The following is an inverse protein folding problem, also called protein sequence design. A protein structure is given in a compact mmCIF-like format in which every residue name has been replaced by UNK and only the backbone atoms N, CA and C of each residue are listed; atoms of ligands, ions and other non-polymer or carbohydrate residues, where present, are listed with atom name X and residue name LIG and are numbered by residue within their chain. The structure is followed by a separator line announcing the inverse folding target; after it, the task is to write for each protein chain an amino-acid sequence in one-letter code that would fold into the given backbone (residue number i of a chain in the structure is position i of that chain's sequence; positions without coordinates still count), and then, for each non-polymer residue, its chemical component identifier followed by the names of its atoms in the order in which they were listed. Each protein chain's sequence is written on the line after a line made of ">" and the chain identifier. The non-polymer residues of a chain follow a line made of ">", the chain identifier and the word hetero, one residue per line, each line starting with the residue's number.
data_IF_450311455308
#
_entry.id   IF_450311455308
#
_cell.length_a   1.000
_cell.length_b   1.000
_cell.length_c   1.000
_cell.angle_alpha   90.00
_cell.angle_beta   90.00
_cell.angle_gamma   90.00
#
_symmetry.space_group_name_H-M   'P 1'
#
loop_
_entity.id
_entity.type
_entity.pdbx_description
1 polymer ?
#
# COMPACT_ATOMS: atom_id res chain seq x y z
N UNK A 1 -2.58 -23.00 -12.10
CA UNK A 1 -1.08 -22.26 -12.60
C UNK A 1 -0.38 -21.99 -11.34
N UNK A 2 1.01 -21.67 -10.96
CA UNK A 2 1.67 -21.61 -9.99
C UNK A 2 2.27 -19.89 -10.27
N UNK A 3 1.65 -19.11 -9.20
CA UNK A 3 2.36 -17.78 -9.74
C UNK A 3 3.98 -17.73 -9.79
N UNK A 4 4.53 -16.92 -10.62
CA UNK A 4 5.66 -17.21 -10.65
C UNK A 4 6.27 -16.25 -9.72
N UNK A 5 7.42 -16.63 -8.72
CA UNK A 5 7.86 -16.40 -7.61
C UNK A 5 9.57 -16.28 -8.11
N UNK A 6 9.48 -14.88 -7.76
CA UNK A 6 11.16 -13.80 -8.01
C UNK A 6 11.64 -13.89 -6.42
N UNK A 7 13.29 -14.26 -6.93
CA UNK A 7 14.32 -14.02 -5.92
C UNK A 7 14.31 -13.40 -4.81
N UNK A 8 14.12 -13.54 -3.06
CA UNK A 8 14.26 -13.04 -2.20
C UNK A 8 15.61 -11.91 -2.32
N UNK A 9 15.32 -10.63 -2.25
CA UNK A 9 16.65 -10.18 -2.38
C UNK A 9 16.88 -10.09 -0.47
N UNK A 10 18.18 -10.05 -0.34
CA UNK A 10 18.45 -10.27 0.84
C UNK A 10 18.68 -8.81 1.83
N UNK A 11 19.03 -8.33 1.45
CA UNK A 11 19.57 -6.79 1.67
C UNK A 11 18.52 -6.22 2.69
N UNK A 12 17.12 -6.62 1.97
CA UNK A 12 15.93 -5.40 2.54
C UNK A 12 14.99 -6.45 3.75
N UNK A 13 15.90 -7.45 4.60
CA UNK A 13 15.62 -7.80 5.91
C UNK A 13 16.28 -6.99 6.89
N UNK A 14 17.02 -5.98 6.60
CA UNK A 14 17.45 -4.82 7.27
C UNK A 14 16.54 -4.43 8.26
N UNK A 15 17.19 -3.96 9.29
CA UNK A 15 15.96 -3.24 10.38
C UNK A 15 15.62 -1.83 9.82
N UNK A 16 14.36 -0.81 9.70
CA UNK A 16 14.33 0.32 9.58
C UNK A 16 15.03 1.14 10.29
N UNK A 17 15.66 2.08 9.13
CA UNK A 17 16.87 3.23 9.66
C UNK A 17 16.05 3.75 10.68
N UNK A 18 16.55 5.03 11.64
CA UNK A 18 15.77 5.85 12.40
C UNK A 18 15.35 6.78 10.96
N UNK A 19 16.61 7.33 10.32
CA UNK A 19 16.18 8.25 9.34
C UNK A 19 14.36 8.07 8.64
N UNK A 20 14.30 6.91 8.71
CA UNK A 20 13.11 6.49 7.70
C UNK A 20 12.14 6.85 8.62
N UNK A 21 12.05 6.16 9.61
CA UNK A 21 11.20 6.18 11.07
C UNK A 21 10.79 8.04 10.70
N UNK A 22 11.67 8.87 10.88
CA UNK A 22 11.45 10.45 11.05
C UNK A 22 10.76 10.80 9.81
N UNK A 23 11.28 10.28 8.64
CA UNK A 23 10.78 10.52 7.62
C UNK A 23 9.36 10.03 7.52
N UNK A 24 8.80 8.94 7.31
CA UNK A 24 7.69 8.42 7.62
C UNK A 24 6.39 9.31 8.73
N UNK A 25 7.18 9.48 9.63
CA UNK A 25 6.20 10.48 10.67
C UNK A 25 5.99 11.38 10.24
N UNK A 26 7.33 12.62 9.11
CA UNK A 26 6.56 13.63 9.16
C UNK A 26 5.56 13.38 7.91
N UNK A 27 5.30 12.60 7.01
CA UNK A 27 4.08 12.32 6.26
C UNK A 27 3.14 12.06 6.11
N UNK A 28 2.82 11.53 7.54
CA UNK A 28 1.23 11.26 8.00
C UNK A 28 0.58 12.69 7.59
N UNK A 29 -0.96 12.49 7.30
CA UNK A 29 -1.49 13.46 7.13
C UNK A 29 -2.35 14.23 8.75
N UNK A 30 -2.19 15.98 8.45
CA UNK A 30 -2.72 15.99 9.92
C UNK A 30 -4.62 15.73 9.78
N UNK A 31 -5.17 16.11 11.07
CA UNK A 31 -6.71 16.67 11.25
C UNK A 31 -7.07 14.93 11.37
N UNK A 32 -6.87 14.01 11.32
CA UNK A 32 -7.26 12.76 11.13
C UNK A 32 -7.31 12.57 12.21
N UNK A 33 -9.05 11.62 12.22
CA UNK A 33 -9.24 11.44 13.79
C UNK A 33 -8.25 10.06 14.29
N UNK A 34 -8.43 10.09 15.60
CA UNK A 34 -7.50 8.97 16.35
C UNK A 34 -8.19 7.89 16.62
N UNK A 35 -6.99 7.05 16.37
CA UNK A 35 -8.31 5.30 16.90
C UNK A 35 -8.54 5.00 18.50
N UNK A 36 -9.06 3.71 18.20
CA UNK A 36 -9.14 3.32 19.87
C UNK A 36 -8.08 3.83 21.00
N UNK A 37 -6.40 4.37 20.59
CA UNK A 37 -5.94 5.13 21.52
C UNK A 37 -5.93 6.62 21.87
N UNK A 38 -6.88 7.00 21.04
CA UNK A 38 -7.35 8.42 20.99
C UNK A 38 -5.69 9.49 21.01
N UNK A 39 -4.55 8.88 20.10
CA UNK A 39 -3.15 9.72 20.28
C UNK A 39 -3.74 10.03 18.72
N UNK A 40 -3.77 11.19 18.53
CA UNK A 40 -3.73 12.58 17.01
C UNK A 40 -3.02 12.45 16.39
N UNK A 41 -2.39 12.52 15.46
CA UNK A 41 -1.16 12.21 14.67
C UNK A 41 0.05 13.81 14.86
N UNK A 42 -0.88 14.44 15.04
CA UNK A 42 0.39 15.76 15.59
C UNK A 42 0.60 15.27 16.76
N UNK A 43 0.42 14.46 17.59
CA UNK A 43 1.77 14.36 18.53
C UNK A 43 2.58 13.42 18.03
N UNK A 44 2.05 12.32 17.37
CA UNK A 44 3.64 12.15 16.70
C UNK A 44 4.50 13.08 15.60
N UNK A 45 3.91 13.94 14.69
CA UNK A 45 4.77 14.72 14.31
C UNK A 45 5.88 15.74 15.21
N UNK A 46 4.95 16.03 16.02
CA UNK A 46 5.83 16.94 17.01
C UNK A 46 6.33 16.56 18.43
N UNK A 47 5.89 15.28 18.56
CA UNK A 47 6.53 14.93 19.58
C UNK A 47 8.20 14.45 19.63
N UNK A 48 8.89 15.26 18.83
CA UNK A 48 10.31 15.05 19.27
C UNK A 48 11.30 14.36 18.84
N UNK A 49 12.64 14.61 19.04
CA UNK A 49 13.43 13.42 18.92
C UNK A 49 13.12 12.24 20.05
N UNK A 50 12.87 12.42 21.32
CA UNK A 50 12.63 11.16 22.68
C UNK A 50 11.76 10.07 22.06
N UNK A 51 10.32 10.87 21.10
CA UNK A 51 9.53 9.79 20.77
C UNK A 51 9.62 9.23 19.65
N UNK A 52 10.21 9.64 18.57
CA UNK A 52 11.09 9.11 17.75
C UNK A 52 12.24 7.96 17.72
N UNK A 53 12.53 8.34 18.71
CA UNK A 53 13.64 7.29 18.96
C UNK A 53 12.96 6.01 19.90
N UNK A 54 12.00 6.44 20.64
CA UNK A 54 10.97 5.18 21.32
C UNK A 54 10.30 4.52 20.07
N UNK A 55 9.91 5.53 18.92
CA UNK A 55 8.70 4.50 17.78
C UNK A 55 10.04 3.89 16.81
N UNK A 56 10.80 4.24 16.55
CA UNK A 56 12.40 3.66 15.83
C UNK A 56 12.64 2.04 16.71
N UNK A 57 12.70 2.14 18.10
CA UNK A 57 13.12 1.06 19.06
C UNK A 57 11.85 0.19 19.29
N UNK A 58 10.73 0.61 18.41
CA UNK A 58 9.20 0.18 18.66
C UNK A 58 8.84 -1.02 17.48
N UNK A 59 9.69 -0.18 16.22
CA UNK A 59 9.71 -0.74 14.91
C UNK A 59 10.58 -1.56 14.61
N UNK A 60 12.15 -1.57 15.51
CA UNK A 60 13.08 -2.97 15.31
C UNK A 60 12.15 -3.90 15.96
N UNK A 61 11.90 -3.58 17.29
CA UNK A 61 11.04 -4.94 17.83
C UNK A 61 9.96 -5.52 17.20
N UNK A 62 9.17 -4.96 16.03
CA UNK A 62 7.78 -5.52 15.57
C UNK A 62 8.68 -6.21 14.47
N UNK A 63 9.41 -5.81 13.88
CA UNK A 63 10.74 -6.39 12.86
C UNK A 63 11.59 -7.62 13.41
N UNK A 64 12.28 -7.97 14.46
CA UNK A 64 12.44 -8.91 15.20
C UNK A 64 11.96 -10.17 15.57
N UNK A 65 10.84 -10.04 15.81
CA UNK A 65 9.88 -10.87 16.66
C UNK A 65 8.93 -11.26 16.13
N UNK A 66 8.36 -10.70 14.63
CA UNK A 66 7.62 -10.83 13.85
C UNK A 66 5.91 -11.07 13.66
N UNK A 67 5.82 -10.47 15.39
CA UNK A 67 4.54 -10.37 15.60
C UNK A 67 3.85 -9.88 14.69
N UNK A 68 3.40 -9.43 14.14
CA UNK A 68 1.86 -9.16 13.35
C UNK A 68 1.01 -8.95 14.55
N UNK A 69 0.81 -8.11 15.30
CA UNK A 69 -0.73 -7.90 16.11
C UNK A 69 -1.75 -8.21 14.68
N UNK A 70 -2.34 -9.46 15.25
CA UNK A 70 -3.75 -9.41 14.36
C UNK A 70 -4.62 -8.41 14.68
N UNK A 71 -4.68 -7.10 13.55
CA UNK A 71 -5.95 -6.62 13.89
C UNK A 71 -7.15 -7.35 13.74
N UNK A 72 -8.16 -7.91 15.14
CA UNK A 72 -9.09 -7.63 14.83
C UNK A 72 -10.09 -7.54 13.74
N UNK A 73 -10.01 -8.25 12.71
CA UNK A 73 -11.38 -8.11 11.62
C UNK A 73 -12.97 -8.19 12.45
N UNK A 74 -13.28 -7.04 12.34
CA UNK A 74 -15.14 -7.43 12.71
C UNK A 74 -15.74 -8.07 11.68
N UNK A 75 -16.69 -8.97 12.32
CA UNK A 75 -17.89 -9.58 11.52
C UNK A 75 -18.97 -10.92 12.16
N UNK A 76 -19.89 -10.67 12.45
CA UNK A 76 -21.01 -9.83 11.67
C UNK A 76 -22.29 -10.03 12.42
N UNK A 77 -23.26 -9.74 11.72
CA UNK A 77 -24.40 -10.04 12.36
C UNK A 77 -25.70 -10.34 11.18
N UNK A 78 -25.96 -9.47 10.54
CA UNK A 78 -27.45 -9.93 8.86
C UNK A 78 -26.69 -9.99 8.20
N UNK A 79 -25.51 -10.02 7.16
CA UNK A 79 -25.12 -10.06 5.71
C UNK A 79 -24.63 -8.66 5.25
N UNK A 80 -23.74 -8.65 5.43
CA UNK A 80 -22.46 -6.93 4.72
C UNK A 80 -21.68 -7.46 3.94
N UNK A 81 -22.09 -8.39 2.41
CA UNK A 81 -21.15 -8.61 1.37
C UNK A 81 -21.18 -7.37 0.64
N UNK A 82 -21.50 -6.11 0.71
CA UNK A 82 -21.71 -4.78 0.05
C UNK A 82 -20.99 -3.91 0.42
N UNK A 83 -20.04 -4.16 2.23
CA UNK A 83 -19.71 -3.01 2.57
C UNK A 83 -17.88 -3.37 2.82
N UNK A 84 -17.59 -2.54 1.61
CA UNK A 84 -15.70 -2.76 1.96
C UNK A 84 -15.21 -2.29 3.16
N UNK A 85 -14.46 -2.99 3.88
CA UNK A 85 -14.23 -3.67 5.37
C UNK A 85 -13.20 -2.50 5.37
N UNK A 86 -13.22 -1.49 5.71
CA UNK A 86 -12.11 -0.53 6.11
C UNK A 86 -11.30 -0.25 7.39
N UNK A 87 -10.16 -1.32 7.51
CA UNK A 87 -9.75 -1.29 8.91
C UNK A 87 -8.69 -0.09 8.96
N UNK A 88 -8.96 0.72 9.90
CA UNK A 88 -8.47 1.54 11.12
C UNK A 88 -7.72 1.24 11.59
N UNK A 89 -6.32 1.38 10.69
CA UNK A 89 -5.31 1.32 12.00
C UNK A 89 -4.79 2.28 12.73
N UNK A 90 -4.13 1.87 13.87
CA UNK A 90 -3.64 2.97 14.50
C UNK A 90 -2.63 4.14 13.98
N UNK A 91 -2.48 5.23 14.79
CA UNK A 91 -1.27 6.12 13.96
C UNK A 91 -0.27 5.56 13.83
N UNK A 92 0.49 5.00 14.89
CA UNK A 92 1.72 3.80 14.86
C UNK A 92 1.97 3.03 14.21
N UNK A 93 0.61 2.40 13.50
CA UNK A 93 0.72 1.26 12.64
C UNK A 93 0.60 2.06 11.28
N UNK A 94 0.15 3.79 11.34
CA UNK A 94 0.20 3.69 9.38
C UNK A 94 1.44 4.64 9.12
N UNK A 95 2.12 4.85 10.07
CA UNK A 95 3.59 5.32 10.25
C UNK A 95 4.37 4.47 9.64
N UNK A 96 4.29 2.52 10.45
CA UNK A 96 5.40 1.37 10.14
C UNK A 96 4.62 1.04 8.67
N UNK A 97 3.56 1.40 8.13
CA UNK A 97 2.90 0.81 7.02
C UNK A 97 3.32 2.08 6.09
N UNK A 98 3.30 2.78 6.22
CA UNK A 98 4.05 4.16 5.14
C UNK A 98 5.84 3.84 5.05
N UNK A 99 6.32 3.37 6.52
CA UNK A 99 7.86 3.01 6.18
C UNK A 99 7.68 1.73 4.95
N UNK A 100 7.14 0.60 5.24
CA UNK A 100 7.24 -0.42 4.54
C UNK A 100 6.83 -0.07 2.88
N UNK A 101 5.61 1.06 3.07
CA UNK A 101 5.30 1.08 1.73
C UNK A 101 6.14 1.85 0.76
N UNK A 102 7.11 2.89 1.24
CA UNK A 102 8.28 3.78 0.56
C UNK A 102 9.14 2.56 0.50
N UNK A 103 9.48 1.55 1.32
CA UNK A 103 10.78 0.77 0.95
C UNK A 103 10.10 0.02 -0.38
N UNK A 104 8.78 -0.71 -0.24
CA UNK A 104 8.40 -1.47 -1.55
C UNK A 104 7.99 -0.98 -2.83
N UNK A 105 7.59 0.54 -2.80
CA UNK A 105 7.50 1.05 -3.80
C UNK A 105 8.58 1.48 -4.48
N UNK A 106 9.62 1.90 -3.84
CA UNK A 106 10.93 2.32 -4.31
C UNK A 106 11.52 1.01 -5.42
N UNK A 107 11.27 0.04 -5.02
CA UNK A 107 11.39 -1.59 -5.79
C UNK A 107 10.98 -1.63 -6.64
N UNK A 108 9.35 -2.02 -6.60
CA UNK A 108 8.57 -2.57 -7.57
C UNK A 108 8.09 -1.41 -8.83
N UNK A 109 8.15 -0.19 -8.40
CA UNK A 109 8.15 0.84 -9.42
C UNK A 109 9.29 0.86 -10.14
N UNK A 110 10.60 0.80 -9.97
CA UNK A 110 11.54 0.78 -10.59
C UNK A 110 11.97 -0.93 -11.11
N UNK A 111 11.76 -2.11 -10.96
CA UNK A 111 11.95 -3.04 -11.61
C UNK A 111 10.61 -4.19 -11.60
N UNK A 112 9.52 -3.70 -11.55
CA UNK A 112 8.41 -4.67 -11.97
C UNK A 112 7.16 -4.16 -12.71
N UNK A 113 6.52 -2.51 -12.01
CA UNK A 113 5.92 -2.18 -12.68
C UNK A 113 5.84 -2.09 -14.35
N UNK A 114 4.83 -2.47 -14.86
CA UNK A 114 5.57 -2.54 -16.33
C UNK A 114 4.77 -1.26 -16.80
N UNK A 115 5.14 -0.31 -18.20
CA UNK A 115 4.57 0.91 -18.11
C UNK A 115 3.52 1.44 -18.30
N UNK A 116 2.36 0.21 -18.54
CA UNK A 116 0.70 0.05 -18.61
C UNK A 116 0.22 0.01 -17.65
N UNK A 117 0.86 -0.47 -16.11
CA UNK A 117 0.11 -0.28 -15.37
C UNK A 117 0.19 0.78 -14.95
N UNK A 118 -1.05 1.11 -14.11
CA UNK A 118 -0.96 2.96 -13.81
C UNK A 118 -2.30 3.05 -12.24
N UNK A 119 -2.68 2.12 -11.72
CA UNK A 119 -2.86 2.05 -10.45
C UNK A 119 -1.60 1.98 -9.87
N UNK A 120 -1.23 2.46 -8.60
CA UNK A 120 0.25 2.75 -7.86
C UNK A 120 1.21 3.10 -8.15
N UNK A 121 1.63 4.14 -8.80
CA UNK A 121 2.79 4.97 -9.04
C UNK A 121 2.33 6.33 -8.98
N UNK A 122 3.29 7.20 -8.23
CA UNK A 122 2.44 8.16 -8.05
C UNK A 122 2.94 9.50 -9.80
N UNK A 123 2.95 8.62 -10.46
CA UNK A 123 3.03 9.62 -11.77
C UNK A 123 2.20 9.40 -12.95
N UNK A 124 1.42 8.27 -12.80
CA UNK A 124 0.34 7.74 -13.54
C UNK A 124 -1.04 7.99 -13.15
N UNK A 125 -2.07 8.67 -13.63
CA UNK A 125 -3.16 8.68 -13.76
C UNK A 125 -4.45 7.80 -14.68
N UNK A 126 -5.65 7.97 -14.12
CA UNK A 126 -6.87 7.30 -15.01
C UNK A 126 -7.03 8.33 -16.14
N UNK A 127 -6.66 9.30 -16.20
CA UNK A 127 -6.69 10.22 -17.05
C UNK A 127 -5.45 10.01 -18.58
N UNK A 128 -3.72 9.44 -17.93
CA UNK A 128 -2.99 8.68 -18.94
C UNK A 128 -3.63 7.37 -19.36
N UNK A 129 -4.22 6.51 -18.65
CA UNK A 129 -5.09 5.24 -19.17
C UNK A 129 -6.00 5.66 -20.30
N UNK A 130 -7.03 6.31 -20.26
CA UNK A 130 -7.99 6.62 -21.07
C UNK A 130 -6.93 7.40 -22.65
N UNK A 131 -6.02 8.00 -21.97
CA UNK A 131 -5.58 8.73 -23.32
C UNK A 131 -5.00 8.11 -23.99
N UNK A 132 -3.99 6.80 -23.60
CA UNK A 132 -3.68 5.74 -24.40
C UNK A 132 -4.96 4.90 -24.84
N UNK A 133 -5.39 4.51 -24.30
CA UNK A 133 -6.86 3.73 -24.68
C UNK A 133 -7.36 4.23 -25.89
N UNK A 134 -7.48 5.70 -25.87
CA UNK A 134 -8.04 6.90 -27.23
C UNK A 134 -7.15 6.16 -28.63
N UNK A 135 -5.66 6.68 -28.07
CA UNK A 135 -4.45 6.80 -28.88
C UNK A 135 -4.99 5.29 -29.63
N UNK A 136 -4.90 4.01 -29.52
CA UNK A 136 -5.26 2.76 -29.34
C UNK A 136 -6.27 3.01 -30.00
N UNK A 137 -7.28 3.18 -29.81
CA UNK A 137 -8.56 3.41 -30.66
C UNK A 137 -8.61 4.12 -31.75
N UNK A 138 -8.61 4.93 -31.90
CA UNK A 138 -7.84 5.96 -33.00
C UNK A 138 -7.15 5.30 -34.44
N UNK A 139 -5.90 4.71 -33.99
CA UNK A 139 -5.21 4.50 -34.27
C UNK A 139 -5.59 3.11 -35.42
N UNK A 140 -6.53 2.18 -34.92
CA UNK A 140 -7.44 0.90 -35.18
C UNK A 140 -8.20 1.69 -36.20
N UNK A 141 -8.85 2.49 -35.86
CA UNK A 141 -10.05 3.18 -36.94
C UNK A 141 -9.26 3.43 -37.95
N UNK A 142 -8.10 4.25 -37.95
CA UNK A 142 -7.42 4.81 -39.18
C UNK A 142 -7.02 3.50 -40.34
N UNK A 143 -6.72 2.45 -39.59
CA UNK A 143 -6.44 1.47 -40.02
C UNK A 143 -7.53 0.70 -41.08
N UNK A 144 -8.60 1.00 -40.71
CA UNK A 144 -10.14 0.04 -40.75
C UNK A 144 -10.05 -1.32 -40.93
N UNK A 145 -9.33 -1.19 -39.01
CA UNK A 145 -9.01 -2.96 -38.78
C UNK A 145 -10.09 -2.82 -37.41
N UNK A 146 -10.21 -4.04 -36.96
CA UNK A 146 -12.26 -4.58 -35.92
C UNK A 146 -10.71 -4.21 -34.60
N UNK A 147 -11.14 -3.58 -33.68
CA UNK A 147 -10.87 -3.62 -32.36
C UNK A 147 -11.86 -4.12 -31.13
N UNK A 148 -11.24 -4.89 -30.28
CA UNK A 148 -12.17 -6.09 -29.37
C UNK A 148 -11.65 -5.46 -28.15
N UNK A 149 -12.15 -4.75 -27.27
CA UNK A 149 -12.39 -4.13 -25.51
C UNK A 149 -12.67 -5.37 -24.54
N UNK A 150 -12.03 -5.38 -23.86
CA UNK A 150 -12.18 -6.69 -22.32
C UNK A 150 -11.86 -5.82 -21.38
N UNK A 151 -12.98 -5.75 -20.69
CA UNK A 151 -13.10 -5.07 -19.04
C UNK A 151 -12.91 -6.11 -18.17
N UNK A 152 -11.75 -6.15 -17.25
CA UNK A 152 -12.23 -7.15 -15.99
C UNK A 152 -12.05 -6.85 -14.62
N UNK A 153 -13.08 -6.99 -13.98
CA UNK A 153 -12.89 -6.19 -12.55
C UNK A 153 -13.24 -7.21 -11.51
N UNK A 154 -12.07 -7.15 -10.64
CA UNK A 154 -12.16 -8.63 -9.61
C UNK A 154 -12.90 -7.94 -8.26
N UNK A 155 -14.00 -8.68 -7.71
CA UNK A 155 -14.81 -9.06 -7.07
C UNK A 155 -14.05 -8.61 -5.78
N UNK A 156 -14.23 -7.75 -4.65
CA UNK A 156 -13.31 -7.81 -3.50
C UNK A 156 -11.46 -8.31 -3.69
N UNK A 157 -10.65 -7.69 -4.18
CA UNK A 157 -9.85 -7.53 -4.92
C UNK A 157 -8.43 -7.96 -3.24
N UNK A 158 -9.09 -6.82 -2.26
CA UNK A 158 -8.05 -6.98 -1.44
C UNK A 158 -8.31 -8.31 -0.29
N UNK A 159 -9.87 -9.03 -0.50
CA UNK A 159 -10.53 -9.85 0.61
C UNK A 159 -10.13 -11.39 -0.26
N UNK A 160 -9.88 -11.71 -1.72
CA UNK A 160 -10.02 -12.46 -2.41
C UNK A 160 -8.46 -13.10 -2.44
N UNK A 161 -7.43 -12.14 -1.88
CA UNK A 161 -5.62 -12.36 -2.51
C UNK A 161 -5.45 -13.91 -1.39
N UNK A 162 -4.90 -14.46 -2.30
CA UNK A 162 -4.27 -15.91 -1.59
C UNK A 162 -2.90 -15.78 -1.08
N UNK A 163 -3.19 -15.85 0.40
CA UNK A 163 -2.29 -15.67 1.14
C UNK A 163 -0.77 -16.35 1.07
N UNK A 164 -0.93 -17.84 0.68
CA UNK A 164 0.10 -18.68 0.41
C UNK A 164 0.91 -18.21 -0.61
N UNK A 165 0.44 -17.55 -1.46
CA UNK A 165 0.85 -17.09 -2.81
C UNK A 165 1.71 -15.80 -2.81
N UNK A 166 1.05 -14.63 -1.79
CA UNK A 166 1.71 -13.50 -1.85
C UNK A 166 3.19 -13.96 -0.51
#
# INVERSE_FOLDING_TARGET
>A
MSVPQRTVIPERSLESTFLEVVISIKQISSGKAPDRDAIPPEIYKHGGQKLFTKMHDLFINVWKVGRQHPYKKKGNRIVCDNHCGISLLSIASKILARLILDRVIKHVVNNIYPESQCGSPSSRGTIDMIFSLRQVTEKVREKNQELFLIFVDLTKAFDTVNQQAL
#
